data_IF_114250585454
#
_entry.id   IF_114250585454
#
_cell.length_a   1.000
_cell.length_b   1.000
_cell.length_c   1.000
_cell.angle_alpha   90.00
_cell.angle_beta   90.00
_cell.angle_gamma   90.00
#
_symmetry.space_group_name_H-M   'P 1'
#
loop_
_entity.id
_entity.type
_entity.pdbx_description
1 polymer ?
#
# COMPACT_ATOMS: atom_id res chain seq x y z
N UNK A 1 -2.65 -16.64 2.38
CA UNK A 1 -1.84 -17.22 2.27
C UNK A 1 -1.61 -18.13 4.19
N UNK A 2 -0.87 -18.84 4.90
CA UNK A 2 -0.86 -19.15 6.14
C UNK A 2 0.01 -18.24 6.79
N UNK A 3 1.11 -17.97 6.19
CA UNK A 3 1.76 -16.86 6.89
C UNK A 3 1.12 -15.55 7.14
N UNK A 4 0.15 -14.76 6.51
CA UNK A 4 -0.73 -13.88 6.49
C UNK A 4 -1.52 -13.79 7.60
N UNK A 5 -2.39 -15.21 7.88
CA UNK A 5 -3.07 -15.61 8.93
C UNK A 5 -2.33 -15.88 9.90
N UNK A 6 -1.50 -16.42 10.25
CA UNK A 6 -0.57 -16.53 11.17
C UNK A 6 0.06 -14.93 11.72
N UNK A 7 0.54 -14.11 11.16
CA UNK A 7 0.70 -12.92 11.17
C UNK A 7 -0.30 -12.05 12.13
N UNK A 8 -1.54 -12.36 11.46
CA UNK A 8 -2.71 -11.48 11.87
C UNK A 8 -2.92 -12.40 13.70
N UNK A 9 -3.03 -13.32 13.30
CA UNK A 9 -3.82 -13.89 14.80
C UNK A 9 -2.76 -13.51 15.45
N UNK A 10 -1.39 -13.33 15.74
CA UNK A 10 -0.63 -13.17 16.92
C UNK A 10 -0.15 -11.68 16.73
N UNK A 11 -0.86 -10.36 15.74
CA UNK A 11 -0.91 -9.19 16.09
C UNK A 11 -2.45 -9.26 16.98
N UNK A 12 -3.48 -9.79 16.74
CA UNK A 12 -4.37 -9.99 17.07
C UNK A 12 -4.89 -9.78 18.49
N UNK A 13 -4.10 -11.28 18.26
CA UNK A 13 -3.20 -11.09 20.12
C UNK A 13 -2.91 -10.31 21.49
N UNK A 14 -2.05 -9.42 20.63
CA UNK A 14 -1.19 -8.28 21.49
C UNK A 14 -1.93 -7.45 21.36
N UNK A 15 -2.36 -6.65 20.35
CA UNK A 15 -3.48 -5.44 20.03
C UNK A 15 -4.62 -5.38 19.94
N UNK A 16 -5.37 -6.62 19.53
CA UNK A 16 -6.77 -6.60 19.98
C UNK A 16 -7.21 -6.42 17.96
N UNK A 17 -8.55 -6.61 17.82
CA UNK A 17 -8.62 -6.88 16.38
C UNK A 17 -8.78 -5.54 15.30
N UNK A 18 -9.36 -4.51 16.38
CA UNK A 18 -9.04 -3.05 15.27
C UNK A 18 -8.01 -2.43 15.48
N UNK A 19 -6.99 -2.86 16.18
CA UNK A 19 -5.64 -2.06 15.63
C UNK A 19 -4.98 -3.28 14.79
N UNK A 20 -5.22 -4.86 14.68
CA UNK A 20 -5.03 -5.25 13.88
C UNK A 20 -5.75 -5.30 12.37
N UNK A 21 -6.64 -4.95 12.09
CA UNK A 21 -7.55 -4.28 10.67
C UNK A 21 -6.88 -3.15 10.43
N UNK A 22 -6.43 -2.34 10.98
CA UNK A 22 -5.83 -0.98 10.99
C UNK A 22 -4.04 -1.46 10.11
N UNK A 23 -3.67 -2.46 10.30
CA UNK A 23 -2.08 -2.47 10.13
C UNK A 23 -1.72 -4.26 9.22
N UNK A 24 -2.59 -5.23 9.55
CA UNK A 24 -2.55 -6.03 9.22
C UNK A 24 -4.10 -6.54 7.81
N UNK A 25 -3.60 -7.08 6.59
CA UNK A 25 -4.45 -7.22 6.01
C UNK A 25 -5.08 -8.65 6.20
N UNK A 26 -6.69 -8.93 5.85
CA UNK A 26 -7.12 -9.96 6.33
C UNK A 26 -6.11 -10.82 5.08
N UNK A 27 -6.24 -12.47 5.45
CA UNK A 27 -6.02 -13.51 4.95
C UNK A 27 -6.70 -13.33 3.33
N UNK A 28 -5.12 -13.53 2.19
CA UNK A 28 -6.03 -13.19 0.76
C UNK A 28 -6.14 -11.91 0.46
N UNK A 29 -6.02 -10.68 1.24
CA UNK A 29 -6.40 -9.66 1.05
C UNK A 29 -4.90 -8.82 1.30
N UNK A 30 -3.84 -9.38 1.17
CA UNK A 30 -2.59 -8.91 1.26
C UNK A 30 -1.32 -8.68 0.16
N UNK A 31 -1.51 -7.54 -0.64
CA UNK A 31 -0.90 -6.49 -1.89
C UNK A 31 0.52 -8.10 -1.91
N UNK A 32 1.22 -8.35 -0.74
CA UNK A 32 2.97 -9.08 -0.31
C UNK A 32 2.50 -10.20 -1.77
N UNK A 33 1.16 -10.81 -1.60
CA UNK A 33 0.62 -12.20 -1.87
C UNK A 33 0.93 -12.39 -3.27
N UNK A 34 0.59 -11.01 -3.93
CA UNK A 34 0.51 -10.87 -5.13
C UNK A 34 2.16 -10.84 -5.96
N UNK A 35 3.14 -10.79 -5.42
CA UNK A 35 4.16 -10.42 -5.41
C UNK A 35 4.64 -8.83 -6.24
N UNK A 36 3.70 -7.85 -5.73
CA UNK A 36 3.56 -6.53 -6.20
C UNK A 36 4.00 -5.93 -5.07
N UNK A 37 4.30 -6.05 -4.18
CA UNK A 37 4.62 -5.17 -2.66
C UNK A 37 5.93 -5.74 -1.95
N UNK A 38 6.46 -4.39 -1.61
CA UNK A 38 7.44 -4.50 -0.67
C UNK A 38 7.73 -3.62 0.33
N UNK A 39 8.55 -4.40 1.71
CA UNK A 39 8.59 -3.79 2.55
C UNK A 39 9.93 -3.12 3.02
N UNK A 40 10.33 -1.95 2.69
CA UNK A 40 11.56 -1.27 2.95
C UNK A 40 11.86 -1.12 4.09
N UNK A 41 13.07 -1.47 4.58
CA UNK A 41 13.73 -1.18 5.95
C UNK A 41 15.02 -1.01 5.91
N UNK A 42 15.56 0.24 6.83
CA UNK A 42 16.81 0.58 7.53
C UNK A 42 17.68 -0.48 8.02
N UNK A 43 19.19 -0.94 7.60
CA UNK A 43 19.30 -1.82 8.21
C UNK A 43 19.99 -1.06 9.80
N UNK A 44 19.48 -1.83 10.83
CA UNK A 44 20.41 -1.26 12.29
C UNK A 44 20.42 -2.42 13.21
N UNK A 45 21.48 -1.96 14.38
CA UNK A 45 21.65 -3.21 15.27
C UNK A 45 20.16 -3.52 15.99
N UNK A 46 19.43 -2.96 16.23
CA UNK A 46 17.75 -3.60 16.56
C UNK A 46 17.00 -4.59 15.44
N UNK A 47 17.28 -4.63 14.23
CA UNK A 47 16.72 -5.46 12.98
C UNK A 47 17.96 -6.53 13.25
N UNK A 48 18.32 -6.59 13.65
CA UNK A 48 19.47 -8.02 13.73
C UNK A 48 18.48 -9.46 14.25
N UNK A 49 17.90 -8.59 15.79
CA UNK A 49 16.55 -9.91 16.11
C UNK A 49 15.59 -10.22 16.18
N UNK A 50 14.76 -9.47 15.13
CA UNK A 50 13.33 -10.13 14.79
C UNK A 50 13.21 -8.75 13.67
N UNK A 51 12.84 -8.78 12.28
CA UNK A 51 12.38 -8.44 11.25
C UNK A 51 11.30 -7.03 11.37
N UNK A 52 10.15 -7.76 12.55
CA UNK A 52 9.50 -6.89 13.16
C UNK A 52 10.41 -5.53 13.80
N UNK A 53 11.38 -5.54 14.26
CA UNK A 53 12.20 -4.73 14.74
C UNK A 53 12.58 -3.54 14.12
N UNK A 54 12.57 -3.93 13.00
CA UNK A 54 13.29 -3.07 11.69
C UNK A 54 12.21 -1.96 11.20
N UNK A 55 12.88 -0.55 11.27
CA UNK A 55 11.97 0.93 10.73
C UNK A 55 12.79 0.99 9.77
N UNK A 56 12.23 2.00 8.79
CA UNK A 56 12.96 2.74 7.67
C UNK A 56 13.07 4.14 8.52
N UNK A 57 14.46 4.42 7.90
CA UNK A 57 14.67 5.66 8.83
C UNK A 57 13.97 7.16 8.39
N UNK A 58 13.69 8.15 8.98
CA UNK A 58 12.88 9.12 8.18
C UNK A 58 13.44 9.91 7.35
N UNK A 59 14.86 10.00 7.14
CA UNK A 59 15.20 10.63 5.89
C UNK A 59 15.34 9.49 4.58
N UNK A 60 15.39 8.60 4.54
CA UNK A 60 15.64 7.70 3.60
C UNK A 60 13.91 7.55 2.54
N UNK A 61 13.15 7.45 4.64
CA UNK A 61 11.40 7.24 3.57
C UNK A 61 11.34 8.29 3.02
N UNK A 62 11.58 9.37 3.21
CA UNK A 62 11.47 10.85 2.36
C UNK A 62 11.77 10.77 1.47
N UNK A 63 13.06 10.14 1.07
CA UNK A 63 13.55 10.31 -0.14
C UNK A 63 12.92 9.17 -0.82
N UNK A 64 12.23 8.20 -0.65
CA UNK A 64 12.03 6.89 -1.26
C UNK A 64 10.39 7.69 -1.39
N UNK A 65 9.74 8.35 -0.28
CA UNK A 65 8.48 8.91 -0.69
C UNK A 65 8.48 9.89 -2.17
N UNK A 66 9.36 10.71 -2.29
CA UNK A 66 9.80 11.66 -3.17
C UNK A 66 9.93 10.67 -4.86
N UNK A 67 10.87 9.87 -4.62
CA UNK A 67 11.60 9.27 -5.91
C UNK A 67 10.98 7.89 -5.89
N UNK A 68 10.33 7.21 -5.52
CA UNK A 68 10.17 5.81 -5.86
C UNK A 68 8.98 5.54 -7.12
N UNK A 69 8.30 6.43 -7.53
CA UNK A 69 7.89 6.40 -8.82
C UNK A 69 8.65 6.56 -9.68
N UNK A 70 9.85 7.30 -9.76
CA UNK A 70 10.61 7.03 -10.80
C UNK A 70 11.07 5.46 -11.50
N UNK A 71 10.90 4.74 -10.39
CA UNK A 71 10.97 3.37 -10.55
C UNK A 71 9.67 2.77 -10.38
N UNK A 72 8.63 2.96 -11.04
CA UNK A 72 7.53 2.34 -10.68
C UNK A 72 6.60 1.64 -9.78
N UNK A 73 7.35 2.52 -7.97
CA UNK A 73 6.77 2.37 -6.78
C UNK A 73 6.03 3.24 -6.57
N UNK A 74 4.94 2.95 -6.18
CA UNK A 74 4.26 3.91 -4.89
C UNK A 74 4.17 3.47 -3.85
N UNK A 75 4.21 5.09 -2.76
CA UNK A 75 4.04 4.97 -1.18
C UNK A 75 2.51 4.74 -1.10
N UNK A 76 2.52 3.20 -0.63
CA UNK A 76 0.90 3.07 -0.89
C UNK A 76 -0.58 3.30 0.06
N UNK A 77 0.12 3.57 1.27
CA UNK A 77 -0.62 3.89 2.45
C UNK A 77 -0.29 5.38 3.29
N UNK A 78 0.26 6.41 2.56
CA UNK A 78 0.53 7.70 2.83
C UNK A 78 -0.07 8.26 4.21
N UNK A 79 0.27 9.16 4.68
CA UNK A 79 -0.47 9.90 5.93
C UNK A 79 -0.64 10.69 5.82
N UNK A 80 -1.77 10.63 6.09
CA UNK A 80 -3.14 11.91 6.24
C UNK A 80 -4.47 11.14 4.79
N UNK A 81 -4.39 9.66 4.59
CA UNK A 81 -5.22 9.45 3.88
C UNK A 81 -5.56 8.19 4.19
N UNK A 82 -5.64 7.79 5.69
CA UNK A 82 -6.23 6.36 6.38
C UNK A 82 -7.37 6.25 6.12
N UNK A 83 -8.39 7.12 6.11
CA UNK A 83 -9.70 7.22 5.76
C UNK A 83 -10.24 6.39 4.60
N UNK A 84 -9.63 6.66 3.33
CA UNK A 84 -9.55 6.46 1.81
C UNK A 84 -9.37 5.14 1.63
N UNK A 85 -7.82 4.91 2.27
CA UNK A 85 -6.77 3.54 1.84
C UNK A 85 -7.37 1.91 2.37
N UNK A 86 -8.27 2.56 4.38
CA UNK A 86 -8.82 1.79 5.22
C UNK A 86 -7.48 1.16 6.13
N UNK A 87 -6.24 1.72 5.82
CA UNK A 87 -4.83 0.69 6.55
C UNK A 87 -4.25 2.27 6.69
N UNK A 88 -3.55 2.30 8.16
CA UNK A 88 -2.53 3.09 9.02
C UNK A 88 -1.30 3.39 7.81
N UNK A 89 -0.85 4.76 8.20
CA UNK A 89 0.32 5.00 7.01
C UNK A 89 1.74 3.98 7.67
N UNK A 90 1.91 3.96 6.61
CA UNK A 90 3.28 2.30 6.55
C UNK A 90 4.36 2.69 5.50
N UNK A 91 5.15 3.85 6.33
CA UNK A 91 6.23 4.69 5.29
C UNK A 91 7.26 3.59 4.65
N UNK A 92 6.70 2.79 4.69
CA UNK A 92 8.10 1.07 4.65
C UNK A 92 7.38 0.54 3.17
N UNK A 93 6.13 0.15 3.04
CA UNK A 93 4.99 -0.27 2.37
C UNK A 93 5.07 0.18 1.11
N UNK A 94 5.95 -0.18 -0.32
CA UNK A 94 5.70 0.57 -1.17
C UNK A 94 5.13 -0.93 -2.32
N UNK A 95 4.09 -0.35 -3.23
CA UNK A 95 3.69 -0.80 -4.88
C UNK A 95 4.17 -0.87 -5.68
N UNK A 96 4.51 -1.80 -6.85
CA UNK A 96 4.96 -1.65 -7.81
C UNK A 96 3.62 -1.39 -8.40
N UNK A 97 3.63 -0.40 -9.89
CA UNK A 97 1.96 0.11 -10.56
C UNK A 97 2.72 0.16 -11.81
N UNK A 98 4.24 0.24 -11.92
CA UNK A 98 4.50 0.65 -13.58
C UNK A 98 4.69 2.15 -13.11
N UNK A 99 5.71 2.73 -14.31
CA UNK A 99 6.60 4.30 -14.32
C UNK A 99 5.19 4.69 -14.65
N UNK A 100 4.27 4.82 -16.02
CA UNK A 100 3.34 5.95 -16.17
C UNK A 100 2.39 5.94 -14.75
N UNK A 101 1.96 5.06 -14.18
CA UNK A 101 0.84 5.25 -13.67
C UNK A 101 1.41 5.91 -11.88
N UNK A 102 2.72 5.27 -11.79
CA UNK A 102 3.19 5.98 -10.54
C UNK A 102 3.63 7.67 -10.61
N UNK A 103 3.73 7.75 -11.77
CA UNK A 103 4.34 9.72 -12.31
C UNK A 103 2.78 10.04 -11.87
N UNK A 104 1.83 9.27 -12.59
CA UNK A 104 -0.11 10.10 -12.42
C UNK A 104 -0.44 10.41 -10.91
N UNK A 105 0.23 8.79 -10.17
CA UNK A 105 -0.16 9.42 -8.96
C UNK A 105 0.81 9.93 -7.88
N UNK A 106 1.78 9.76 -7.71
CA UNK A 106 2.65 11.43 -7.32
C UNK A 106 2.34 12.83 -7.90
N UNK A 107 2.16 12.79 -9.17
CA UNK A 107 1.88 14.21 -9.51
C UNK A 107 0.43 14.61 -9.33
N UNK A 108 -0.29 13.89 -9.30
CA UNK A 108 -2.22 13.87 -8.92
C UNK A 108 -1.67 14.00 -7.24
N UNK A 109 -1.04 13.52 -6.26
CA UNK A 109 -1.23 13.51 -4.94
C UNK A 109 -2.80 12.65 -4.85
N UNK A 110 -3.31 11.60 -5.84
CA UNK A 110 -4.25 11.32 -4.90
C UNK A 110 -3.47 9.15 -4.71
N UNK A 111 -4.66 8.75 -4.02
CA UNK A 111 -3.87 7.61 -3.58
C UNK A 111 -4.44 6.45 -4.97
N UNK A 112 -3.62 5.57 -4.73
CA UNK A 112 -4.13 4.09 -5.55
C UNK A 112 -5.45 3.65 -5.78
N UNK A 113 -6.11 3.91 -4.68
CA UNK A 113 -7.41 3.37 -4.48
C UNK A 113 -8.46 5.03 -4.94
N UNK A 114 -8.01 6.01 -5.00
CA UNK A 114 -8.75 7.11 -5.58
C UNK A 114 -8.94 7.51 -6.97
N UNK A 115 -7.64 6.43 -7.98
CA UNK A 115 -7.12 6.93 -9.33
C UNK A 115 -7.95 5.45 -9.63
N UNK A 116 -7.70 4.07 -9.03
CA UNK A 116 -8.54 2.83 -9.42
C UNK A 116 -9.97 3.49 -9.54
N UNK A 117 -11.20 3.80 -8.55
CA UNK A 117 -12.21 4.36 -8.31
C UNK A 117 -12.47 5.24 -9.55
N UNK A 118 -11.74 5.95 -9.89
CA UNK A 118 -11.33 6.87 -10.86
C UNK A 118 -11.84 6.19 -12.38
N UNK A 119 -10.75 5.62 -12.62
CA UNK A 119 -10.59 4.82 -13.48
C UNK A 119 -11.69 3.87 -13.81
N UNK A 120 -12.53 2.83 -12.78
CA UNK A 120 -13.70 2.17 -12.55
C UNK A 120 -14.67 3.15 -13.36
N UNK A 121 -14.87 4.39 -12.57
CA UNK A 121 -16.22 5.27 -12.94
C UNK A 121 -15.70 5.50 -14.45
N UNK A 122 -14.81 5.76 -15.26
CA UNK A 122 -14.72 5.89 -17.09
C UNK A 122 -14.59 4.81 -17.39
N UNK A 123 -14.71 3.88 -16.70
CA UNK A 123 -15.09 2.59 -18.16
C UNK A 123 -16.74 2.46 -17.64
N UNK A 124 -17.08 2.44 -16.97
CA UNK A 124 -18.76 1.96 -16.64
C UNK A 124 -19.59 3.66 -17.90
N UNK A 125 -18.69 4.34 -17.84
CA UNK A 125 -19.69 5.47 -18.01
C UNK A 125 -19.36 5.71 -19.71
N UNK A 126 -18.30 4.99 -20.09
CA UNK A 126 -18.26 4.15 -21.26
C UNK A 126 -18.71 3.10 -21.99
N UNK A 127 -18.94 1.92 -20.87
CA UNK A 127 -19.66 0.83 -21.38
C UNK A 127 -21.69 1.33 -21.73
N UNK A 128 -21.99 2.39 -20.69
CA UNK A 128 -22.95 3.03 -20.74
C UNK A 128 -23.69 3.89 -22.27
N UNK A 129 -22.57 4.84 -22.30
CA UNK A 129 -22.43 5.45 -23.76
C UNK A 129 -22.74 4.76 -24.82
N UNK A 130 -21.96 3.15 -24.85
CA UNK A 130 -21.84 2.18 -25.92
C UNK A 130 -23.47 1.68 -26.10
N UNK A 131 -24.26 1.24 -25.13
CA UNK A 131 -24.93 0.86 -24.85
C UNK A 131 -26.38 1.42 -25.52
N UNK A 132 -26.53 2.89 -25.09
CA UNK A 132 -27.35 3.68 -25.60
C UNK A 132 -27.39 4.08 -27.62
N UNK A 133 -26.14 3.74 -28.35
CA UNK A 133 -26.45 3.67 -29.35
C UNK A 133 -26.52 2.53 -30.10
N UNK A 134 -27.07 2.13 -29.47
CA UNK A 134 -28.02 0.81 -30.19
C UNK A 134 -28.82 0.40 -29.89
#
# INVERSE_FOLDING_TARGET
>A
GTAQAKIRTETTAKNGAAHTDEYVAKPGHSEHQLGLAVDLTSFSEKCKARFSDCALDPKTAGWLAAHAHEYGFILRYPKGKEKITGIANEAWHFRYVGKDLAALIHESGLTFDEVYQNMVKLRDNASVAKSSTS
#
